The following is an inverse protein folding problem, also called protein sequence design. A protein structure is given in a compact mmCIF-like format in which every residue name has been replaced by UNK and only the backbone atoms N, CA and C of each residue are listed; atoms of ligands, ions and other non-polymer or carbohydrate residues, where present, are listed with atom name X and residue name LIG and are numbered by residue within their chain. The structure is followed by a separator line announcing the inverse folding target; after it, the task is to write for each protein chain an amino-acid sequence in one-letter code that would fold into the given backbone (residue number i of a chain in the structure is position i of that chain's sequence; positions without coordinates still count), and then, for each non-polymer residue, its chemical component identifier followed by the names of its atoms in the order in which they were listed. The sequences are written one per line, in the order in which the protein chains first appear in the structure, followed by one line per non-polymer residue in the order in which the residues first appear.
data_IF_546480594475
#
_entry.id   IF_546480594475
#
_cell.length_a   1.000
_cell.length_b   1.000
_cell.length_c   1.000
_cell.angle_alpha   90.00
_cell.angle_beta   90.00
_cell.angle_gamma   90.00
#
_symmetry.space_group_name_H-M   'P 1'
#
loop_
_entity.id
_entity.type
_entity.pdbx_description
1 polymer ?
#
# COMPACT_ATOMS: atom_id res chain seq x y z
N UNK A 1 10.00 -61.13 -50.96
CA UNK A 1 9.51 -60.04 -49.69
C UNK A 1 9.84 -59.39 -49.38
N UNK A 2 11.10 -58.38 -49.97
CA UNK A 2 11.56 -57.60 -49.87
C UNK A 2 10.79 -55.74 -50.87
N UNK A 3 9.81 -55.73 -51.16
CA UNK A 3 9.22 -54.91 -51.52
C UNK A 3 7.78 -54.41 -51.11
N UNK A 4 6.97 -54.68 -50.41
CA UNK A 4 6.25 -54.13 -49.34
C UNK A 4 6.23 -53.62 -48.49
N UNK A 5 7.86 -53.97 -47.97
CA UNK A 5 8.23 -52.90 -46.52
C UNK A 5 8.96 -51.77 -46.72
N UNK A 6 8.98 -51.36 -47.97
CA UNK A 6 9.71 -50.04 -48.66
C UNK A 6 9.07 -48.94 -49.10
N UNK A 7 7.23 -49.20 -49.62
CA UNK A 7 6.34 -48.80 -49.80
C UNK A 7 5.75 -48.34 -48.59
N UNK A 8 5.55 -49.20 -47.46
CA UNK A 8 4.70 -48.43 -46.41
C UNK A 8 6.29 -48.07 -45.32
N UNK A 9 7.10 -48.27 -45.13
CA UNK A 9 8.46 -47.14 -44.95
C UNK A 9 8.20 -45.63 -45.32
N UNK A 10 7.83 -45.33 -46.95
CA UNK A 10 8.41 -44.16 -47.54
C UNK A 10 6.95 -43.72 -47.19
N UNK A 11 6.03 -43.93 -47.25
CA UNK A 11 5.03 -43.58 -46.74
C UNK A 11 4.92 -42.77 -45.18
N UNK A 12 5.49 -43.73 -44.71
CA UNK A 12 5.36 -43.40 -43.20
C UNK A 12 6.28 -42.32 -42.93
N UNK A 13 7.44 -42.11 -43.89
CA UNK A 13 8.56 -41.18 -43.47
C UNK A 13 7.68 -39.48 -44.50
N UNK A 14 7.14 -39.84 -45.58
CA UNK A 14 6.47 -38.41 -46.25
C UNK A 14 5.70 -37.85 -45.04
N UNK A 15 4.42 -38.76 -44.12
CA UNK A 15 3.53 -38.03 -43.56
C UNK A 15 4.05 -37.82 -42.17
N UNK A 16 4.92 -38.32 -41.34
CA UNK A 16 5.72 -37.98 -40.34
C UNK A 16 6.55 -36.86 -41.08
N UNK A 17 6.97 -36.15 -42.18
CA UNK A 17 7.50 -34.86 -42.85
C UNK A 17 6.36 -33.61 -43.10
N UNK A 18 5.03 -34.41 -43.10
CA UNK A 18 4.26 -33.33 -43.63
C UNK A 18 3.46 -32.66 -42.44
N UNK A 19 3.49 -33.37 -40.66
CA UNK A 19 3.38 -33.31 -39.87
C UNK A 19 3.87 -32.41 -39.33
N UNK A 20 5.62 -32.60 -39.51
CA UNK A 20 6.30 -31.75 -38.48
C UNK A 20 6.75 -30.48 -39.16
N UNK A 21 6.41 -29.92 -41.14
CA UNK A 21 6.26 -28.94 -41.34
C UNK A 21 5.10 -28.12 -40.92
N UNK A 22 3.98 -28.65 -40.32
CA UNK A 22 3.09 -28.00 -40.42
C UNK A 22 2.73 -27.46 -38.70
N UNK A 23 3.34 -27.73 -37.80
CA UNK A 23 4.26 -27.17 -36.49
C UNK A 23 5.16 -26.65 -36.49
N UNK A 24 5.70 -26.22 -37.50
CA UNK A 24 7.15 -25.05 -36.88
C UNK A 24 7.14 -23.52 -37.58
N UNK A 25 5.88 -23.30 -37.60
CA UNK A 25 5.79 -22.07 -38.22
C UNK A 25 4.26 -21.07 -37.70
N UNK A 26 4.18 -21.90 -36.66
CA UNK A 26 3.17 -20.97 -35.56
C UNK A 26 3.74 -20.17 -34.77
N UNK A 27 4.22 -18.22 -35.30
CA UNK A 27 4.51 -17.44 -34.80
C UNK A 27 3.35 -16.78 -33.78
N UNK A 28 3.77 -16.88 -32.47
CA UNK A 28 2.70 -16.19 -31.89
C UNK A 28 2.50 -15.18 -32.61
N UNK A 29 1.36 -14.49 -32.88
CA UNK A 29 0.33 -13.40 -33.61
C UNK A 29 0.10 -12.20 -32.59
N UNK A 30 1.45 -11.47 -32.31
CA UNK A 30 1.25 -10.33 -31.41
C UNK A 30 0.40 -9.20 -32.33
N UNK A 31 -1.10 -9.29 -32.15
CA UNK A 31 -1.97 -8.67 -32.48
C UNK A 31 -1.56 -6.42 -32.01
N UNK A 32 -1.72 -5.75 -32.47
CA UNK A 32 -1.77 -4.36 -32.34
C UNK A 32 -1.94 -4.34 -30.72
N UNK A 33 -1.03 -3.21 -30.21
CA UNK A 33 -1.38 -3.30 -28.82
C UNK A 33 -2.57 -2.62 -28.48
N UNK A 34 -3.49 -2.89 -27.27
CA UNK A 34 -4.79 -2.46 -27.34
C UNK A 34 -4.56 -0.49 -27.00
N UNK A 35 -5.83 0.72 -27.71
CA UNK A 35 -5.77 1.25 -27.64
C UNK A 35 -5.74 1.88 -25.78
N UNK A 36 -4.79 2.95 -25.59
CA UNK A 36 -4.68 3.27 -24.22
C UNK A 36 -5.77 4.22 -24.13
N UNK A 37 -6.08 3.61 -22.61
CA UNK A 37 -7.66 4.04 -22.19
C UNK A 37 -6.99 4.86 -20.89
N UNK A 38 -7.26 6.09 -20.21
CA UNK A 38 -7.39 6.68 -19.46
C UNK A 38 -8.31 6.49 -18.59
N UNK A 39 -7.78 5.45 -17.20
CA UNK A 39 -8.33 5.31 -16.46
C UNK A 39 -8.81 6.51 -15.90
N UNK A 40 -10.45 6.58 -15.33
CA UNK A 40 -11.12 7.57 -14.61
C UNK A 40 -10.40 7.80 -13.07
N UNK A 41 -9.75 8.91 -13.20
CA UNK A 41 -8.97 9.14 -11.80
C UNK A 41 -10.41 9.44 -10.49
N UNK A 42 -10.26 8.52 -9.47
CA UNK A 42 -11.15 8.88 -8.43
C UNK A 42 -10.38 9.76 -7.24
N UNK A 43 -11.48 10.25 -6.84
CA UNK A 43 -11.14 11.21 -5.68
C UNK A 43 -10.69 10.30 -4.71
N UNK A 44 -9.69 10.89 -3.75
CA UNK A 44 -8.59 10.08 -2.88
C UNK A 44 -9.58 9.34 -1.85
N UNK A 45 -9.36 7.91 -1.26
CA UNK A 45 -9.86 7.44 -0.17
C UNK A 45 -8.84 6.27 0.30
N UNK A 46 -8.97 6.47 2.02
CA UNK A 46 -8.03 5.69 2.72
C UNK A 46 -8.33 5.66 4.40
N UNK A 47 -8.33 4.91 5.03
CA UNK A 47 -8.22 5.11 6.48
C UNK A 47 -7.16 4.51 7.00
N UNK A 48 -6.29 5.14 7.96
CA UNK A 48 -5.11 3.87 8.40
C UNK A 48 -5.03 4.31 10.25
N UNK A 49 -4.87 3.58 10.65
CA UNK A 49 -4.11 3.94 11.91
C UNK A 49 -2.95 2.95 12.39
N UNK A 50 -2.23 3.90 12.99
CA UNK A 50 -0.86 3.48 13.92
C UNK A 50 -0.99 4.02 15.53
N UNK A 51 0.00 3.00 16.77
CA UNK A 51 0.16 3.64 17.69
C UNK A 51 1.75 2.97 17.73
N UNK A 52 2.81 3.41 18.82
CA UNK A 52 3.77 2.98 19.54
C UNK A 52 3.19 2.97 21.39
N UNK A 53 3.57 1.78 21.96
CA UNK A 53 3.70 1.59 23.42
C UNK A 53 5.36 0.64 23.56
N UNK A 54 5.76 2.01 23.40
CA UNK A 54 7.44 1.14 24.56
C UNK A 54 7.86 1.70 25.64
N UNK A 55 8.05 0.31 26.04
CA UNK A 55 8.17 0.69 27.92
C UNK A 55 9.20 0.75 28.09
N UNK A 56 10.46 0.72 27.02
CA UNK A 56 12.03 1.20 27.24
C UNK A 56 12.15 2.42 27.24
N UNK A 57 11.78 3.16 26.41
CA UNK A 57 12.12 4.82 26.04
C UNK A 57 10.50 5.24 26.99
N UNK A 58 9.35 4.75 27.23
CA UNK A 58 8.30 5.58 27.70
C UNK A 58 7.63 5.95 26.98
N UNK A 59 7.54 5.78 25.61
CA UNK A 59 7.37 6.55 24.28
C UNK A 59 6.22 6.05 23.77
N UNK A 60 4.71 6.79 24.22
CA UNK A 60 3.17 5.90 23.57
C UNK A 60 2.57 7.59 22.82
N UNK A 61 2.11 7.00 21.71
CA UNK A 61 2.12 7.72 21.00
C UNK A 61 0.74 7.17 19.85
N UNK A 62 -0.77 7.39 19.72
CA UNK A 62 -1.44 7.00 18.82
C UNK A 62 -1.86 7.82 17.47
N UNK A 63 -2.06 7.75 16.34
CA UNK A 63 -2.50 8.36 15.25
C UNK A 63 -3.59 7.56 14.56
N UNK A 64 -4.75 8.06 13.89
CA UNK A 64 -5.16 7.57 13.32
C UNK A 64 -5.68 8.97 11.97
N UNK A 65 -6.27 8.73 10.69
CA UNK A 65 -6.60 9.48 9.56
C UNK A 65 -7.50 8.33 8.89
N UNK A 66 -8.57 9.63 8.57
CA UNK A 66 -9.49 8.72 6.79
C UNK A 66 -9.63 9.99 6.10
N UNK A 67 -9.37 9.92 4.47
CA UNK A 67 -9.65 10.73 3.90
C UNK A 67 -10.85 10.28 2.96
N UNK A 68 -11.77 10.74 2.87
CA UNK A 68 -13.06 10.59 1.69
C UNK A 68 -12.96 12.03 0.84
N UNK A 69 -12.45 12.21 -0.31
CA UNK A 69 -12.72 13.20 -1.29
C UNK A 69 -11.47 14.24 -1.06
N UNK A 70 -12.46 15.04 -0.71
CA UNK A 70 -11.95 16.67 0.26
C UNK A 70 -11.76 16.45 1.47
N UNK A 71 -12.64 15.27 2.14
CA UNK A 71 -12.29 15.80 3.32
C UNK A 71 -11.38 14.80 4.37
N UNK A 72 -10.88 15.56 4.86
CA UNK A 72 -9.29 14.29 5.32
C UNK A 72 -9.98 14.82 7.57
N UNK A 73 -9.94 13.72 8.05
CA UNK A 73 -10.48 13.79 9.34
C UNK A 73 -9.52 12.82 9.72
N UNK A 74 -9.05 13.30 11.58
CA UNK A 74 -7.83 12.38 12.35
C UNK A 74 -8.01 12.70 13.31
N UNK A 75 -7.46 11.82 14.51
CA UNK A 75 -6.70 12.29 15.61
C UNK A 75 -5.63 11.65 16.22
N UNK A 76 -4.50 11.86 16.72
CA UNK A 76 -3.34 11.57 17.29
C UNK A 76 -3.45 12.27 18.72
N UNK A 77 -2.28 11.17 19.65
CA UNK A 77 -2.45 10.92 21.15
C UNK A 77 -0.85 11.10 21.74
N UNK A 78 -0.55 11.90 22.36
CA UNK A 78 0.86 11.70 23.08
C UNK A 78 1.06 12.14 24.56
N UNK A 79 1.77 11.18 24.84
CA UNK A 79 1.73 11.40 26.50
C UNK A 79 3.21 11.79 26.84
N UNK A 80 2.67 13.20 27.78
CA UNK A 80 3.70 14.21 28.42
C UNK A 80 4.30 14.22 29.25
N UNK A 81 5.73 14.58 29.47
CA UNK A 81 6.52 14.16 30.06
C UNK A 81 5.93 15.00 32.08
N UNK A 82 5.31 15.73 31.85
CA UNK A 82 4.34 16.21 32.69
C UNK A 82 2.87 15.46 33.32
N UNK A 83 2.72 14.21 32.71
CA UNK A 83 1.84 13.36 33.19
C UNK A 83 0.57 13.69 32.45
N UNK A 84 0.32 14.50 31.77
CA UNK A 84 -0.55 14.58 30.64
C UNK A 84 -0.75 13.79 29.71
N UNK A 85 -1.87 13.43 29.25
CA UNK A 85 -2.02 12.91 27.12
C UNK A 85 -2.50 13.94 26.67
N UNK A 86 -2.33 14.23 25.76
CA UNK A 86 -2.47 15.15 24.71
C UNK A 86 -3.43 14.41 23.72
N UNK A 87 -4.45 15.21 23.20
CA UNK A 87 -5.04 14.61 22.11
C UNK A 87 -5.47 15.77 21.28
N UNK A 88 -5.28 15.17 19.59
CA UNK A 88 -5.58 16.42 19.00
C UNK A 88 -6.50 16.00 18.07
N UNK A 89 -7.90 16.39 18.02
CA UNK A 89 -8.71 16.04 16.58
C UNK A 89 -8.68 17.03 15.64
N UNK A 90 -8.47 16.07 13.83
CA UNK A 90 -8.78 17.56 13.73
C UNK A 90 -9.50 17.32 12.02
N UNK A 91 -9.86 18.31 11.35
CA UNK A 91 -11.20 18.07 10.02
C UNK A 91 -10.02 19.47 9.35
N UNK A 92 -10.32 19.00 7.71
CA UNK A 92 -9.92 19.65 6.17
C UNK A 92 -11.22 19.11 5.44
N UNK A 93 -12.00 20.26 5.18
CA UNK A 93 -13.24 19.66 4.32
C UNK A 93 -13.20 20.48 2.85
N UNK A 94 -11.48 21.09 2.65
CA UNK A 94 -10.47 21.51 1.42
C UNK A 94 -10.77 23.37 1.63
N UNK A 95 -11.51 23.52 2.28
CA UNK A 95 -11.79 25.31 2.60
C UNK A 95 -10.91 25.77 3.97
N UNK A 96 -9.76 24.79 4.75
CA UNK A 96 -9.64 24.84 5.68
C UNK A 96 -9.25 24.06 6.69
N UNK A 97 -8.30 23.68 7.44
CA UNK A 97 -7.94 23.00 8.58
C UNK A 97 -8.03 23.13 10.16
N UNK A 98 -8.97 22.53 10.65
CA UNK A 98 -9.51 23.12 12.09
C UNK A 98 -8.80 22.16 12.71
N UNK A 99 -8.29 22.53 14.11
CA UNK A 99 -8.40 21.50 14.93
C UNK A 99 -8.54 21.85 16.35
N UNK A 100 -9.12 20.92 17.18
CA UNK A 100 -9.11 20.84 18.81
C UNK A 100 -8.27 20.19 19.55
N UNK A 101 -7.31 20.61 20.15
CA UNK A 101 -6.52 20.33 21.30
C UNK A 101 -7.08 20.27 23.08
N UNK A 102 -6.89 19.27 23.30
CA UNK A 102 -7.29 18.53 24.72
C UNK A 102 -6.24 17.88 25.22
N UNK A 103 -6.46 17.88 26.82
CA UNK A 103 -5.13 17.16 27.27
C UNK A 103 -6.44 16.68 28.50
N UNK A 104 -5.58 14.90 28.64
CA UNK A 104 -6.44 14.24 29.89
C UNK A 104 -5.40 14.23 30.71
N UNK A 105 -5.70 14.10 32.46
CA UNK A 105 -4.34 14.01 33.39
C UNK A 105 -4.17 15.59 34.06
N UNK A 106 -3.69 15.73 34.84
CA UNK A 106 -3.10 16.41 35.73
C UNK A 106 -1.32 16.77 35.47
N UNK A 107 -1.11 18.33 35.07
CA UNK A 107 0.30 18.40 35.13
C UNK A 107 1.08 18.32 36.17
N UNK A 108 2.45 17.91 35.96
CA UNK A 108 2.96 17.28 37.41
C UNK A 108 4.52 17.74 36.66
N UNK A 109 4.76 19.62 37.51
CA UNK A 109 6.08 19.73 37.68
C UNK A 109 7.28 19.46 38.65
N UNK A 110 8.00 19.64 38.59
CA UNK A 110 9.37 19.10 39.25
C UNK A 110 9.69 20.81 40.19
N UNK A 111 9.87 20.59 41.37
CA UNK A 111 10.33 21.52 42.34
C UNK A 111 11.30 22.66 41.56
N UNK A 112 11.19 24.05 41.97
CA UNK A 112 11.67 24.83 41.38
C UNK A 112 13.22 24.04 42.30
N UNK A 113 14.56 24.18 41.58
CA UNK A 113 15.81 24.18 41.89
C UNK A 113 15.98 25.63 42.97
N UNK A 114 16.22 24.55 44.25
CA UNK A 114 16.83 25.56 45.31
C UNK A 114 17.68 26.42 44.72
N UNK A 115 17.26 27.89 45.17
CA UNK A 115 18.30 29.17 44.98
C UNK A 115 19.75 28.83 45.37
N UNK A 116 20.48 29.25 44.23
CA UNK A 116 22.11 28.83 44.56
C UNK A 116 22.50 29.70 45.73
N UNK A 117 23.13 29.15 46.77
CA UNK A 117 23.64 29.75 48.07
C UNK A 117 24.99 30.49 47.32
N UNK A 118 25.03 32.13 47.11
CA UNK A 118 26.06 32.55 47.07
C UNK A 118 27.18 32.57 48.38
#
# INVERSE_FOLDING_TARGET
HRTHQTNMSLKLYILLCVVAAAVADVQPQYGPPEPYHEEPISPPKYSYNYGVADGYSGSNYGHGESRDGYKTEGSYTVDLPDGRTQIVTYVDNGDGFIADVSYKGEAVYPDAPAPYAK
#
